data_IF_043052754581
#
_entry.id   IF_043052754581
#
_cell.length_a   1.000
_cell.length_b   1.000
_cell.length_c   1.000
_cell.angle_alpha   90.00
_cell.angle_beta   90.00
_cell.angle_gamma   90.00
#
_symmetry.space_group_name_H-M   'P 1'
#
loop_
_entity.id
_entity.type
_entity.pdbx_description
1 polymer ?
#
# COMPACT_ATOMS: atom_id res chain seq x y z
N UNK A 1 43.96 -34.06 -53.37
CA UNK A 1 42.17 -34.68 -54.00
C UNK A 1 41.49 -33.53 -53.85
N UNK A 2 40.60 -33.42 -54.64
CA UNK A 2 39.48 -32.10 -55.28
C UNK A 2 39.29 -31.20 -54.20
N UNK A 3 39.72 -29.86 -54.53
CA UNK A 3 38.81 -28.37 -54.38
C UNK A 3 37.82 -28.64 -55.36
N UNK A 4 36.44 -28.31 -54.52
CA UNK A 4 35.01 -28.23 -54.88
C UNK A 4 34.73 -26.52 -54.41
N UNK A 5 34.24 -25.93 -55.71
CA UNK A 5 34.19 -24.80 -56.19
C UNK A 5 32.52 -24.45 -55.40
N UNK A 6 32.52 -22.98 -54.95
CA UNK A 6 31.34 -22.00 -55.62
C UNK A 6 29.95 -22.47 -55.20
N UNK A 7 29.28 -21.15 -54.62
CA UNK A 7 28.88 -20.41 -55.45
C UNK A 7 27.94 -19.13 -54.55
N UNK A 8 28.05 -17.91 -55.04
CA UNK A 8 27.44 -16.57 -54.18
C UNK A 8 26.07 -16.42 -54.51
N UNK A 9 25.22 -16.41 -53.97
CA UNK A 9 24.13 -15.43 -54.70
C UNK A 9 23.69 -14.13 -53.73
N UNK A 10 23.93 -12.91 -53.88
CA UNK A 10 23.13 -11.68 -53.29
C UNK A 10 21.51 -11.60 -53.94
N UNK A 11 21.01 -11.38 -52.73
CA UNK A 11 19.26 -10.97 -53.14
C UNK A 11 19.01 -10.01 -52.29
N UNK A 12 19.30 -8.88 -51.96
CA UNK A 12 18.53 -7.52 -51.71
C UNK A 12 17.02 -7.52 -52.69
N UNK A 13 15.71 -7.33 -51.66
CA UNK A 13 14.56 -6.81 -52.05
C UNK A 13 13.77 -6.66 -50.64
N UNK A 14 13.76 -5.58 -50.24
CA UNK A 14 12.93 -4.61 -49.60
C UNK A 14 11.76 -4.16 -50.27
N UNK A 15 10.47 -4.82 -49.17
CA UNK A 15 9.65 -3.87 -49.05
C UNK A 15 8.18 -4.23 -48.15
N UNK A 16 8.03 -3.57 -46.85
CA UNK A 16 6.59 -3.12 -46.74
C UNK A 16 5.75 -4.06 -46.13
N UNK A 17 5.16 -3.09 -44.56
CA UNK A 17 4.09 -3.13 -44.24
C UNK A 17 4.33 -3.90 -42.59
N UNK A 18 4.10 -3.53 -41.45
CA UNK A 18 3.42 -2.58 -40.77
C UNK A 18 4.32 -2.02 -39.48
N UNK A 19 4.15 -0.93 -39.59
CA UNK A 19 4.67 -0.21 -38.02
C UNK A 19 3.18 -0.01 -36.97
N UNK A 20 3.31 -0.79 -36.26
CA UNK A 20 2.69 -0.72 -35.12
C UNK A 20 3.50 -0.15 -33.85
N UNK A 21 3.69 0.95 -33.55
CA UNK A 21 4.38 1.25 -32.15
C UNK A 21 3.70 0.99 -30.94
N UNK A 22 4.45 -0.11 -30.92
CA UNK A 22 4.25 -1.10 -29.64
C UNK A 22 4.59 0.07 -28.53
N UNK A 23 3.44 0.92 -27.67
CA UNK A 23 3.55 2.00 -27.05
C UNK A 23 3.36 0.54 -25.71
N UNK A 24 4.41 0.16 -25.69
CA UNK A 24 4.63 -0.44 -24.44
C UNK A 24 4.92 0.82 -22.91
N UNK A 25 3.24 1.36 -22.58
CA UNK A 25 3.50 2.04 -21.72
C UNK A 25 4.28 1.56 -20.72
N UNK A 26 5.83 2.21 -20.39
CA UNK A 26 6.43 1.73 -19.03
C UNK A 26 5.58 0.89 -17.67
N UNK A 27 5.05 0.69 -17.65
CA UNK A 27 5.04 -0.26 -16.04
C UNK A 27 5.83 0.71 -15.03
N UNK A 28 5.34 1.51 -14.62
CA UNK A 28 6.42 2.03 -13.60
C UNK A 28 7.05 0.95 -12.86
N UNK A 29 8.46 0.93 -12.75
CA UNK A 29 9.44 0.39 -12.13
C UNK A 29 9.86 0.94 -11.03
N UNK A 30 9.07 0.65 -10.01
CA UNK A 30 9.11 1.46 -8.55
C UNK A 30 10.86 1.24 -8.31
N UNK A 31 11.35 2.23 -8.59
CA UNK A 31 12.82 2.18 -8.89
C UNK A 31 13.36 3.13 -7.02
N UNK A 32 13.16 1.69 -5.86
CA UNK A 32 13.30 2.12 -5.03
C UNK A 32 15.06 2.46 -4.44
N UNK A 33 15.01 3.66 -4.18
CA UNK A 33 15.92 4.41 -3.73
C UNK A 33 16.27 5.17 -2.83
N UNK A 34 16.75 4.44 -1.72
CA UNK A 34 17.36 4.75 -0.25
C UNK A 34 16.74 6.00 0.48
N UNK A 35 16.01 5.16 1.11
CA UNK A 35 16.12 5.75 2.64
C UNK A 35 15.88 4.81 3.36
N UNK A 36 16.31 5.13 4.92
CA UNK A 36 15.86 3.87 5.75
C UNK A 36 14.39 4.40 5.97
N UNK A 37 13.40 3.44 5.56
CA UNK A 37 11.90 3.37 6.11
C UNK A 37 11.40 3.49 4.70
N UNK A 38 10.46 3.02 3.83
CA UNK A 38 9.82 3.67 2.67
C UNK A 38 9.56 4.92 2.38
N UNK A 39 10.03 5.28 1.71
CA UNK A 39 9.08 6.76 1.37
C UNK A 39 7.77 6.69 1.09
N UNK A 40 6.87 7.63 2.01
CA UNK A 40 5.64 7.93 1.38
C UNK A 40 5.92 8.28 -0.16
N UNK A 41 5.03 7.64 -0.94
CA UNK A 41 4.70 7.91 -2.61
C UNK A 41 4.32 9.07 -2.98
N UNK A 42 4.96 9.62 -3.68
CA UNK A 42 4.25 10.71 -4.23
C UNK A 42 3.97 10.29 -5.61
N UNK A 43 2.25 10.80 -6.00
CA UNK A 43 1.40 10.28 -7.14
C UNK A 43 1.59 11.22 -7.60
N UNK A 44 1.86 11.84 -9.13
CA UNK A 44 1.85 13.06 -9.68
C UNK A 44 2.08 14.36 -9.28
N UNK A 45 2.88 14.38 -8.20
CA UNK A 45 3.48 15.50 -7.33
C UNK A 45 2.73 15.68 -6.28
N UNK A 46 1.20 15.19 -6.19
CA UNK A 46 -0.16 15.33 -5.91
C UNK A 46 -1.28 15.05 -5.28
N UNK A 47 -0.72 14.05 -4.80
CA UNK A 47 -1.36 12.86 -3.47
C UNK A 47 -0.09 12.57 -3.30
N UNK A 48 -0.08 12.91 -1.66
CA UNK A 48 0.86 12.70 -0.20
C UNK A 48 0.55 12.01 0.52
N UNK A 49 0.71 10.48 0.82
CA UNK A 49 0.11 9.61 1.94
C UNK A 49 1.64 9.53 3.40
N UNK A 50 1.09 9.55 4.09
CA UNK A 50 2.12 8.97 5.31
C UNK A 50 1.31 8.25 5.94
N UNK A 51 2.77 7.07 6.59
CA UNK A 51 1.34 5.82 7.76
C UNK A 51 2.73 5.67 9.08
N UNK A 52 1.87 5.38 9.75
CA UNK A 52 2.84 5.29 10.98
C UNK A 52 2.19 4.07 11.94
N UNK A 53 3.08 3.23 12.51
CA UNK A 53 2.67 2.43 13.84
C UNK A 53 2.96 3.28 14.86
N UNK A 54 1.58 3.13 15.86
CA UNK A 54 1.16 3.74 17.07
C UNK A 54 1.25 2.53 18.09
N UNK A 55 2.48 2.53 18.68
CA UNK A 55 2.40 0.92 19.74
C UNK A 55 1.46 1.59 21.04
N UNK A 56 0.95 2.92 21.25
CA UNK A 56 0.14 3.42 22.11
C UNK A 56 -1.03 3.91 21.78
N UNK A 57 -1.51 3.19 20.71
CA UNK A 57 -2.98 2.58 20.18
C UNK A 57 -3.94 2.54 21.05
N UNK A 58 -3.79 1.40 21.93
CA UNK A 58 -4.18 1.46 23.37
C UNK A 58 -4.74 2.48 23.89
N UNK A 59 -4.13 3.76 24.44
CA UNK A 59 -4.57 5.02 25.02
C UNK A 59 -5.59 5.88 24.36
N UNK A 60 -5.10 5.47 22.64
CA UNK A 60 -5.83 6.06 21.61
C UNK A 60 -7.57 5.68 22.06
N UNK A 61 -7.69 4.31 21.55
CA UNK A 61 -8.94 3.46 21.78
C UNK A 61 -9.39 3.30 23.45
N UNK A 62 -8.99 3.27 24.06
CA UNK A 62 -9.08 2.64 25.15
C UNK A 62 -8.97 0.96 25.49
N UNK A 63 -8.71 0.17 24.36
CA UNK A 63 -8.52 -1.09 24.32
C UNK A 63 -7.23 -1.62 23.35
N UNK A 64 -6.47 -2.78 23.52
CA UNK A 64 -5.36 -3.21 22.70
C UNK A 64 -6.37 -3.56 21.73
N UNK A 65 -6.05 -3.08 20.46
CA UNK A 65 -6.82 -3.79 19.11
C UNK A 65 -6.30 -4.61 18.58
N UNK A 66 -4.51 -5.08 19.34
CA UNK A 66 -3.97 -6.23 18.56
C UNK A 66 -4.64 -7.84 19.50
N UNK A 67 -4.71 -7.47 20.75
CA UNK A 67 -4.80 -9.08 21.71
C UNK A 67 -6.17 -8.91 21.71
N UNK A 68 -7.11 -7.92 21.39
CA UNK A 68 -8.24 -8.04 22.12
C UNK A 68 -9.70 -8.37 20.65
N UNK A 69 -9.04 -7.78 19.35
CA UNK A 69 -9.39 -8.15 18.22
C UNK A 69 -9.01 -8.72 16.86
N UNK A 70 -7.80 -9.11 17.42
CA UNK A 70 -7.10 -9.05 16.45
C UNK A 70 -7.01 -8.51 14.89
N UNK A 71 -6.87 -7.56 15.43
CA UNK A 71 -6.78 -6.24 14.42
C UNK A 71 -5.25 -5.26 14.23
N UNK A 72 -4.39 -5.42 13.78
CA UNK A 72 -3.64 -4.22 13.69
C UNK A 72 -4.09 -2.78 13.25
N UNK A 73 -3.60 -1.39 13.91
CA UNK A 73 -4.00 -0.24 13.82
C UNK A 73 -2.93 0.31 13.10
N UNK A 74 -2.97 0.99 11.82
CA UNK A 74 -1.82 2.18 11.68
C UNK A 74 -2.44 3.26 11.21
N UNK A 75 -2.10 4.18 12.09
CA UNK A 75 -2.51 6.05 11.74
C UNK A 75 -1.84 5.98 10.50
N UNK A 76 -2.65 6.85 9.85
CA UNK A 76 -2.46 7.35 8.30
C UNK A 76 -2.95 8.80 8.18
N UNK A 77 -2.57 9.52 7.05
CA UNK A 77 -2.82 10.93 6.69
C UNK A 77 -2.57 10.46 4.98
N UNK A 78 -3.60 11.12 4.58
CA UNK A 78 -3.86 11.22 2.52
C UNK A 78 -3.88 12.46 2.17
N UNK A 79 -3.52 13.50 1.80
CA UNK A 79 -3.38 14.84 1.67
C UNK A 79 -3.23 15.18 0.10
N UNK A 80 -3.63 16.36 -0.79
CA UNK A 80 -3.46 17.00 -1.83
C UNK A 80 -1.73 18.19 -1.66
N UNK A 81 -0.82 17.87 -1.67
CA UNK A 81 0.24 18.50 -2.11
C UNK A 81 1.02 19.28 -3.63
N UNK A 82 1.61 20.18 -2.97
CA UNK A 82 1.67 21.02 -4.30
C UNK A 82 1.10 21.85 -5.16
N UNK A 83 1.26 22.82 -6.16
CA UNK A 83 0.90 23.30 -6.92
C UNK A 83 -0.60 22.70 -7.40
N UNK A 84 -1.56 23.77 -7.73
CA UNK A 84 -2.99 23.05 -8.25
C UNK A 84 -3.68 22.40 -7.33
N UNK A 85 -3.41 22.11 -6.19
CA UNK A 85 -4.45 21.42 -5.21
C UNK A 85 -5.63 21.77 -5.39
N UNK A 86 -6.02 22.94 -5.52
CA UNK A 86 -7.74 23.54 -5.58
C UNK A 86 -8.44 23.04 -7.05
N UNK A 87 -7.71 22.21 -7.79
CA UNK A 87 -8.29 21.91 -9.20
C UNK A 87 -8.40 20.43 -9.51
N UNK A 88 -7.67 19.71 -8.16
CA UNK A 88 -7.18 18.59 -8.42
C UNK A 88 -8.27 17.39 -8.16
N UNK A 89 -8.93 16.73 -8.67
CA UNK A 89 -10.43 15.66 -8.16
C UNK A 89 -9.15 14.30 -7.43
N UNK A 90 -8.86 14.07 -6.73
CA UNK A 90 -8.39 13.01 -5.94
C UNK A 90 -9.38 12.90 -5.07
N UNK A 91 -9.89 11.52 -4.82
CA UNK A 91 -10.59 10.64 -3.70
C UNK A 91 -10.50 9.35 -3.31
N UNK A 92 -10.23 9.19 -2.47
CA UNK A 92 -10.65 7.64 -1.36
C UNK A 92 -11.97 7.20 -1.65
N UNK A 93 -12.39 6.27 -2.41
CA UNK A 93 -13.27 5.64 -2.28
C UNK A 93 -13.32 4.28 -1.57
N UNK A 94 -14.30 4.41 -0.44
CA UNK A 94 -14.76 3.63 0.49
C UNK A 94 -14.60 2.16 0.46
N UNK A 95 -15.56 2.16 -0.48
CA UNK A 95 -15.86 0.93 -1.16
C UNK A 95 -14.88 -0.14 -2.06
N UNK A 96 -14.18 0.83 -2.54
CA UNK A 96 -12.92 0.20 -3.43
C UNK A 96 -11.44 0.56 -3.32
N UNK A 97 -11.24 1.47 -2.10
CA UNK A 97 -10.01 1.52 -1.36
C UNK A 97 -9.06 0.41 -1.51
N UNK A 98 -9.83 -0.71 -1.06
CA UNK A 98 -8.93 -2.31 -1.12
C UNK A 98 -7.79 -2.51 -0.44
N UNK A 99 -7.51 -1.08 0.97
CA UNK A 99 -5.93 -1.13 1.43
C UNK A 99 -5.38 -2.59 2.17
N UNK A 100 -4.44 -2.63 1.28
CA UNK A 100 -3.49 -3.84 2.13
C UNK A 100 -2.28 -3.57 3.01
N UNK A 101 -2.31 -3.94 3.88
CA UNK A 101 -0.65 -4.24 4.89
C UNK A 101 0.19 -5.41 4.19
N UNK A 102 1.42 -4.69 3.32
CA UNK A 102 2.13 -5.87 2.40
C UNK A 102 3.10 -5.74 3.71
N UNK A 103 3.72 -6.79 4.65
CA UNK A 103 4.82 -6.91 5.63
C UNK A 103 6.04 -7.09 4.91
N UNK A 104 7.28 -7.13 5.84
CA UNK A 104 8.79 -7.26 4.80
C UNK A 104 8.61 -8.67 3.80
N UNK A 105 8.03 -9.77 4.22
CA UNK A 105 8.32 -11.14 3.90
C UNK A 105 7.17 -11.22 2.72
N UNK A 106 6.45 -10.47 2.26
CA UNK A 106 5.47 -10.82 1.61
C UNK A 106 4.47 -10.68 1.74
N UNK A 107 4.12 -11.03 3.23
CA UNK A 107 2.31 -11.39 3.53
C UNK A 107 1.79 -10.25 3.61
N UNK A 108 0.05 -10.05 2.97
CA UNK A 108 -0.60 -9.33 3.01
C UNK A 108 -1.55 -9.61 4.10
N UNK A 109 -1.98 -8.39 4.85
CA UNK A 109 -2.75 -8.33 5.54
C UNK A 109 -3.90 -7.26 4.98
N UNK A 110 -5.88 -7.90 5.25
CA UNK A 110 -6.62 -6.88 4.78
C UNK A 110 -7.05 -6.28 5.48
N UNK A 111 -7.44 -4.49 5.00
CA UNK A 111 -8.04 -3.69 5.89
C UNK A 111 -9.16 -4.25 6.06
N UNK A 112 -10.12 -3.70 7.54
CA UNK A 112 -11.19 -4.14 7.95
C UNK A 112 -12.08 -3.09 7.90
N UNK A 113 -13.19 -3.12 7.67
CA UNK A 113 -13.95 -1.84 7.79
C UNK A 113 -13.74 -2.03 9.53
N UNK A 114 -13.89 -0.13 9.54
CA UNK A 114 -14.04 0.14 10.97
C UNK A 114 -15.45 -0.60 11.87
N UNK A 115 -16.62 -0.53 11.51
CA UNK A 115 -17.89 -0.74 11.55
C UNK A 115 -17.33 -2.91 12.42
N UNK A 116 -16.49 -3.43 11.33
CA UNK A 116 -16.56 -4.81 11.70
C UNK A 116 -15.31 -4.85 12.79
N UNK A 117 -14.20 -3.86 12.66
CA UNK A 117 -13.53 -3.93 14.01
C UNK A 117 -14.12 -3.29 15.43
N UNK A 118 -15.08 -3.03 15.45
CA UNK A 118 -15.96 -2.29 16.66
C UNK A 118 -16.78 -3.08 16.75
N UNK A 119 -17.77 -3.95 15.92
CA UNK A 119 -18.23 -5.60 16.34
C UNK A 119 -17.20 -6.64 17.05
N UNK A 120 -16.04 -6.35 17.10
CA UNK A 120 -14.97 -6.89 17.96
C UNK A 120 -14.94 -6.61 19.19
N UNK A 121 -15.60 -5.39 19.61
CA UNK A 121 -14.65 -4.94 21.10
C UNK A 121 -15.82 -4.51 21.78
N UNK A 122 -15.93 -4.15 23.06
CA UNK A 122 -16.83 -3.95 24.05
C UNK A 122 -17.38 -2.13 23.39
N UNK A 123 -18.63 -1.98 23.28
CA UNK A 123 -19.29 -0.77 22.67
C UNK A 123 -18.60 0.32 22.87
N UNK A 124 -17.94 1.23 23.95
CA UNK A 124 -17.31 2.31 24.48
C UNK A 124 -16.42 2.58 23.12
N UNK A 125 -15.69 1.49 23.09
CA UNK A 125 -14.54 1.12 22.42
C UNK A 125 -14.89 0.90 20.74
N UNK A 126 -16.03 0.80 20.68
CA UNK A 126 -16.34 0.42 19.00
C UNK A 126 -16.61 1.95 18.39
N UNK A 127 -17.41 2.36 18.88
CA UNK A 127 -17.54 4.05 18.93
C UNK A 127 -16.12 5.36 18.63
N UNK A 128 -15.26 4.64 19.71
CA UNK A 128 -13.88 5.06 19.30
C UNK A 128 -13.15 4.48 18.21
N UNK A 129 -13.02 3.15 17.83
CA UNK A 129 -12.52 2.83 16.80
C UNK A 129 -13.58 3.38 15.23
N UNK A 130 -14.49 3.39 15.07
CA UNK A 130 -15.53 4.25 13.49
C UNK A 130 -14.77 5.52 14.02
N UNK A 131 -15.46 6.39 14.94
CA UNK A 131 -14.92 7.89 14.42
C UNK A 131 -13.52 8.44 14.52
N UNK A 132 -12.39 7.16 14.86
CA UNK A 132 -11.32 7.56 14.56
C UNK A 132 -10.55 6.73 12.72
N UNK A 133 -11.55 6.15 12.44
CA UNK A 133 -11.00 5.53 11.23
C UNK A 133 -10.84 6.57 10.06
N UNK A 134 -10.09 6.35 9.54
CA UNK A 134 -9.81 7.77 8.01
C UNK A 134 -10.54 7.91 7.40
N UNK A 135 -10.99 9.34 7.35
CA UNK A 135 -11.44 9.68 6.30
C UNK A 135 -11.66 9.28 5.13
N UNK A 136 -12.16 8.93 4.01
CA UNK A 136 -12.68 8.77 2.93
C UNK A 136 -13.22 9.49 2.19
N UNK A 137 -13.27 9.71 0.83
CA UNK A 137 -13.77 10.79 0.40
C UNK A 137 -12.78 11.93 -0.57
N UNK A 138 -13.19 12.97 -1.05
CA UNK A 138 -12.64 14.05 -1.58
C UNK A 138 -11.52 14.16 -0.52
N UNK A 139 -10.15 14.39 -1.18
CA UNK A 139 -8.93 14.50 -0.93
C UNK A 139 -8.82 16.42 -0.38
N UNK A 140 -8.17 16.82 0.56
CA UNK A 140 -8.17 18.01 1.20
C UNK A 140 -6.45 18.61 1.18
N UNK A 141 -6.39 19.68 0.50
CA UNK A 141 -4.75 19.74 1.44
C UNK A 141 -4.68 19.58 2.80
N UNK A 142 -5.35 19.77 3.51
CA UNK A 142 -5.34 19.70 5.17
C UNK A 142 -5.20 18.48 5.80
N UNK A 143 -4.93 17.57 5.06
CA UNK A 143 -5.11 15.91 5.46
C UNK A 143 -5.13 15.51 6.86
N UNK A 144 -6.22 14.88 7.61
CA UNK A 144 -6.69 14.87 8.55
C UNK A 144 -5.73 13.06 8.91
N UNK A 145 -5.68 12.94 9.84
CA UNK A 145 -5.01 11.70 10.43
C UNK A 145 -6.09 10.80 10.56
N UNK A 146 -6.04 9.82 10.78
CA UNK A 146 -7.22 8.80 11.00
C UNK A 146 -6.55 7.35 10.72
N UNK A 147 -7.08 6.34 10.95
CA UNK A 147 -6.54 5.06 11.30
C UNK A 147 -7.50 3.88 10.17
N UNK A 148 -6.04 3.29 9.84
CA UNK A 148 -6.72 1.84 9.12
C UNK A 148 -6.27 0.69 9.58
N UNK A 149 -7.26 -0.42 9.69
CA UNK A 149 -7.37 -1.52 10.52
C UNK A 149 -7.27 -2.79 10.17
N UNK A 150 -6.44 -3.35 9.87
CA UNK A 150 -5.53 -4.85 9.25
C UNK A 150 -5.85 -6.47 10.14
N UNK A 151 -6.39 -6.97 9.71
CA UNK A 151 -6.77 -8.48 9.97
C UNK A 151 -5.92 -9.23 10.19
N UNK A 152 -5.71 -9.25 11.58
CA UNK A 152 -4.91 -10.50 11.66
C UNK A 152 -5.57 -11.85 11.73
N UNK A 153 -6.60 -12.22 12.40
CA UNK A 153 -7.66 -13.47 12.78
C UNK A 153 -7.35 -14.52 11.67
N UNK A 154 -6.81 -14.07 10.44
CA UNK A 154 -6.52 -15.27 9.03
C UNK A 154 -5.03 -15.98 9.32
N UNK A 155 -3.99 -15.30 10.31
CA UNK A 155 -3.08 -15.71 10.73
C UNK A 155 -2.46 -15.53 12.13
N UNK A 156 -2.97 -16.86 12.41
CA UNK A 156 -2.98 -17.45 13.64
C UNK A 156 -0.67 -18.01 14.17
N UNK A 157 -0.33 -17.58 12.87
CA UNK A 157 1.23 -17.75 13.07
C UNK A 157 1.84 -16.54 13.17
N UNK A 158 0.63 -15.17 13.20
CA UNK A 158 1.26 -13.54 13.98
C UNK A 158 0.96 -13.61 15.35
N UNK A 159 2.34 -12.94 15.97
CA UNK A 159 1.99 -12.54 17.21
C UNK A 159 2.49 -10.83 17.02
N UNK A 160 2.25 -9.61 17.62
CA UNK A 160 2.59 -8.84 17.27
C UNK A 160 3.22 -7.58 18.97
N UNK A 161 4.28 -7.45 18.83
CA UNK A 161 5.23 -7.00 20.01
C UNK A 161 5.65 -5.31 19.38
N UNK A 162 5.72 -4.68 20.07
CA UNK A 162 6.08 -3.22 19.93
C UNK A 162 5.65 -2.47 18.35
N UNK A 163 7.06 -2.77 17.60
CA UNK A 163 6.82 -2.19 16.42
C UNK A 163 7.42 -3.28 15.28
N UNK A 164 7.18 -4.84 15.80
CA UNK A 164 7.54 -5.83 14.99
C UNK A 164 6.12 -6.88 14.79
N UNK A 165 5.96 -7.50 13.90
CA UNK A 165 4.96 -8.67 13.57
C UNK A 165 6.20 -9.58 13.77
N UNK A 166 5.91 -10.54 15.00
CA UNK A 166 6.54 -12.14 15.14
C UNK A 166 5.42 -13.47 14.19
N UNK A 167 6.55 -14.30 13.02
CA UNK A 167 6.07 -15.03 12.29
C UNK A 167 6.41 -16.38 12.74
N UNK A 168 5.40 -17.33 12.85
CA UNK A 168 5.97 -18.30 13.44
C UNK A 168 5.94 -19.72 12.51
N UNK A 169 6.67 -19.71 11.62
CA UNK A 169 6.53 -21.36 10.68
C UNK A 169 7.07 -22.30 11.04
N UNK A 170 6.44 -23.20 10.87
CA UNK A 170 7.62 -25.21 11.20
C UNK A 170 8.44 -25.05 12.02
N UNK A 171 8.21 -23.91 13.94
CA UNK A 171 8.70 -23.91 14.64
C UNK A 171 10.14 -23.11 14.69
N UNK A 172 9.73 -21.95 13.47
CA UNK A 172 11.20 -20.82 13.39
C UNK A 172 10.36 -19.68 13.20
N UNK A 173 10.49 -18.70 14.19
CA UNK A 173 10.31 -17.51 14.26
C UNK A 173 11.06 -16.61 14.03
N UNK A 174 10.40 -15.72 12.81
CA UNK A 174 11.25 -14.41 12.51
C UNK A 174 10.25 -13.31 12.93
N UNK A 175 10.87 -12.47 12.96
CA UNK A 175 10.57 -10.90 13.36
C UNK A 175 10.68 -10.34 12.12
N UNK A 176 9.12 -9.36 12.14
CA UNK A 176 9.04 -8.50 10.91
C UNK A 176 9.36 -7.09 11.00
N UNK A 177 9.94 -6.38 10.64
CA UNK A 177 9.90 -4.96 11.20
C UNK A 177 8.46 -4.22 10.63
N UNK A 178 7.61 -3.45 11.00
CA UNK A 178 6.32 -2.80 10.95
C UNK A 178 7.19 -1.41 9.73
N UNK A 179 7.99 -0.83 10.25
CA UNK A 179 9.24 0.21 9.31
C UNK A 179 10.09 -0.31 7.98
N UNK A 180 9.64 -1.59 7.68
CA UNK A 180 10.20 -2.40 5.80
C UNK A 180 8.68 -3.02 5.78
N UNK A 181 7.41 -2.55 6.37
CA UNK A 181 6.40 -2.86 6.01
C UNK A 181 5.68 -1.47 4.90
N UNK A 182 4.93 -2.01 4.25
CA UNK A 182 4.12 -0.44 3.23
C UNK A 182 2.54 -0.63 2.93
N UNK A 183 1.52 0.04 3.27
CA UNK A 183 0.53 0.23 3.02
C UNK A 183 0.21 0.80 1.41
N UNK A 184 -0.90 -0.55 0.69
CA UNK A 184 -1.19 -0.21 -0.47
C UNK A 184 -2.73 0.04 -0.65
N UNK A 185 -3.30 0.90 -1.56
CA UNK A 185 -4.49 0.85 -1.78
C UNK A 185 -4.91 1.80 -2.95
N UNK A 186 -5.83 2.12 -3.23
CA UNK A 186 -5.89 2.84 -4.58
C UNK A 186 -6.51 4.35 -4.29
N UNK A 187 -6.37 5.41 -5.34
CA UNK A 187 -6.66 6.51 -5.29
C UNK A 187 -7.25 6.95 -6.58
N UNK A 188 -8.67 7.48 -6.49
CA UNK A 188 -8.96 8.14 -7.32
C UNK A 188 -8.59 9.42 -7.98
N UNK A 189 -8.19 9.85 -9.30
CA UNK A 189 -7.18 11.18 -9.59
C UNK A 189 -7.98 10.97 -11.14
N UNK A 190 -8.58 12.12 -11.14
CA UNK A 190 -9.28 12.89 -12.26
C UNK A 190 -10.01 11.60 -13.18
N UNK A 191 -10.99 10.59 -12.04
CA UNK A 191 -11.65 9.67 -12.70
C UNK A 191 -10.52 8.22 -12.79
N UNK A 192 -9.56 8.29 -12.50
CA UNK A 192 -8.68 7.05 -12.88
C UNK A 192 -8.46 6.62 -11.68
N UNK A 193 -8.53 5.41 -11.19
CA UNK A 193 -7.87 4.62 -10.32
C UNK A 193 -6.61 4.30 -10.60
N UNK A 194 -5.40 4.83 -9.44
CA UNK A 194 -4.27 4.37 -9.67
C UNK A 194 -3.83 3.87 -8.54
N UNK A 195 -2.88 2.79 -8.35
CA UNK A 195 -2.12 2.30 -7.19
C UNK A 195 -1.66 3.20 -6.30
N UNK A 196 -1.32 3.41 -5.07
CA UNK A 196 -0.81 4.39 -3.96
C UNK A 196 -0.08 3.12 -2.48
N UNK A 197 0.99 3.38 -2.69
CA UNK A 197 1.53 2.60 -1.59
C UNK A 197 2.11 3.92 -0.30
N UNK A 198 2.59 3.60 0.58
CA UNK A 198 2.78 4.47 1.91
C UNK A 198 4.14 3.60 2.82
N UNK A 199 4.88 4.02 2.57
CA UNK A 199 5.73 2.96 3.79
C UNK A 199 5.28 3.87 5.26
N UNK A 200 5.30 2.86 5.68
CA UNK A 200 5.45 2.82 7.32
C UNK A 200 6.46 3.56 8.34
N UNK A 201 6.40 4.59 8.39
CA UNK A 201 7.02 5.08 9.41
C UNK A 201 7.15 4.75 11.06
N UNK A 202 8.10 5.40 11.47
CA UNK A 202 8.13 5.20 13.49
C UNK A 202 7.62 6.53 14.17
#
# INVERSE_FOLDING_TARGET
>A
MSRMFLVAAVGLCAACKSSFPSDSDPTPHLTFADTRGFPAQKLDGLVYGAARWDERHDEVFGVDLVRTADVLPIAMTVQLRGAGQDEARAWLNPERMGAELVLADGTTLPALPARAVAARVAERHGERVERRALATGLLSSRGEEGWLYFDLAGHDELDVDDACVERSVDGRTRRLLLDQSLVTFDVTLDGREQPFCVGIGR
#
